data_IF_788826201531
#
_entry.id   IF_788826201531
#
_cell.length_a   1.000
_cell.length_b   1.000
_cell.length_c   1.000
_cell.angle_alpha   90.00
_cell.angle_beta   90.00
_cell.angle_gamma   90.00
#
_symmetry.space_group_name_H-M   'P 1'
#
loop_
_entity.id
_entity.type
_entity.pdbx_description
1 polymer ?
#
# COMPACT_ATOMS: atom_id res chain seq x y z
N UNK A 1 17.01 -21.66 7.00
CA UNK A 1 16.09 -20.76 7.10
C UNK A 1 14.23 -20.84 6.93
N UNK A 2 13.39 -20.41 7.69
CA UNK A 2 12.13 -21.06 7.75
C UNK A 2 11.67 -19.67 6.77
N UNK A 3 11.11 -20.20 5.08
CA UNK A 3 10.69 -19.23 4.37
C UNK A 3 9.16 -19.09 4.72
N UNK A 4 8.79 -17.71 4.77
CA UNK A 4 7.37 -17.31 4.58
C UNK A 4 7.22 -17.32 3.69
N UNK A 5 6.22 -17.88 3.29
CA UNK A 5 5.58 -17.74 1.63
C UNK A 5 3.86 -17.20 1.79
N UNK A 6 3.80 -16.19 1.18
CA UNK A 6 2.87 -15.40 1.00
C UNK A 6 1.73 -15.95 -0.03
N UNK A 7 0.62 -15.71 0.25
CA UNK A 7 -0.26 -15.75 -0.32
C UNK A 7 -0.73 -14.78 -1.22
N UNK A 8 -1.55 -14.78 -2.28
CA UNK A 8 -2.19 -13.21 -2.83
C UNK A 8 -3.10 -13.14 -2.13
N UNK A 9 -3.88 -13.45 -1.63
CA UNK A 9 -5.22 -13.19 -0.82
C UNK A 9 -4.55 -12.32 0.87
N UNK A 10 -3.56 -13.27 1.24
CA UNK A 10 -3.19 -12.58 2.24
C UNK A 10 -2.05 -11.33 2.22
N UNK A 11 -1.58 -10.96 1.10
CA UNK A 11 -0.89 -10.18 1.20
C UNK A 11 -1.73 -8.88 0.76
N UNK A 12 -3.01 -9.44 0.15
CA UNK A 12 -4.02 -8.50 0.00
C UNK A 12 -4.75 -7.39 1.53
N UNK A 13 -5.11 -8.81 2.40
CA UNK A 13 -5.42 -8.49 3.21
C UNK A 13 -4.61 -7.57 4.54
N UNK A 14 -3.27 -7.85 4.55
CA UNK A 14 -2.41 -7.15 4.71
C UNK A 14 -1.78 -5.95 4.58
N UNK A 15 -2.25 -5.72 3.29
CA UNK A 15 -2.19 -4.16 2.69
C UNK A 15 -3.96 -3.33 2.76
N UNK A 16 -4.70 -3.98 3.10
CA UNK A 16 -5.87 -3.07 3.45
C UNK A 16 -5.80 -2.82 5.08
N UNK A 17 -5.15 -3.92 5.58
CA UNK A 17 -4.77 -3.84 6.99
C UNK A 17 -3.92 -2.38 7.52
N UNK A 18 -3.38 -2.22 6.92
CA UNK A 18 -2.19 -1.15 6.56
C UNK A 18 -2.64 0.25 6.21
N UNK A 19 -3.65 -0.20 5.24
CA UNK A 19 -4.84 1.17 4.97
C UNK A 19 -5.35 1.87 6.42
N UNK A 20 -6.09 1.07 6.60
CA UNK A 20 -6.76 0.75 8.02
C UNK A 20 -6.23 1.56 9.08
N UNK A 21 -4.94 1.33 9.45
CA UNK A 21 -4.10 2.07 10.27
C UNK A 21 -3.42 3.22 10.05
N UNK A 22 -2.99 3.64 8.81
CA UNK A 22 -3.49 4.93 7.93
C UNK A 22 -4.51 5.68 8.27
N UNK A 23 -5.19 5.02 8.07
CA UNK A 23 -6.94 6.06 8.26
C UNK A 23 -6.99 6.35 9.67
N UNK A 24 -7.01 4.97 10.30
CA UNK A 24 -7.43 5.43 11.92
C UNK A 24 -6.73 6.30 12.84
N UNK A 25 -5.50 6.37 12.20
CA UNK A 25 -4.23 7.12 12.78
C UNK A 25 -4.78 9.15 12.07
N UNK A 26 -6.35 9.45 11.57
CA UNK A 26 -6.23 10.58 11.08
C UNK A 26 -5.68 10.93 9.78
N UNK A 27 -3.85 10.52 9.76
CA UNK A 27 -3.43 10.85 8.66
C UNK A 27 -4.17 10.79 6.97
N UNK A 28 -4.54 12.01 6.55
CA UNK A 28 -4.44 12.35 4.99
C UNK A 28 -3.59 12.29 4.16
N UNK A 29 -3.15 11.39 3.40
CA UNK A 29 -2.35 11.49 2.69
C UNK A 29 -2.44 11.95 1.11
N UNK A 30 -2.14 13.22 0.85
CA UNK A 30 -2.46 13.60 -0.93
C UNK A 30 -1.20 12.64 -1.69
N UNK A 31 -0.71 11.84 -0.98
CA UNK A 31 0.21 11.38 -2.30
C UNK A 31 0.93 10.08 -1.60
N UNK A 32 0.73 9.13 -2.61
CA UNK A 32 1.58 7.56 -2.03
C UNK A 32 2.60 7.23 -3.00
N UNK A 33 3.66 7.08 -2.36
CA UNK A 33 5.17 6.49 -3.27
C UNK A 33 5.53 4.90 -2.83
N UNK A 34 5.11 4.64 -3.93
CA UNK A 34 5.02 3.32 -3.34
C UNK A 34 6.29 2.64 -4.44
N UNK A 35 7.22 1.70 -3.57
CA UNK A 35 8.50 1.47 -4.02
C UNK A 35 8.50 0.51 -5.40
N UNK A 36 8.74 0.29 -6.27
CA UNK A 36 8.47 -0.20 -7.25
C UNK A 36 10.00 -1.81 -7.36
N UNK A 37 9.28 -3.09 -7.22
CA UNK A 37 8.21 -3.90 -8.10
C UNK A 37 7.25 -4.18 -6.69
N UNK A 38 7.96 -4.52 -5.46
CA UNK A 38 7.22 -4.98 -4.30
C UNK A 38 5.95 -4.55 -3.74
N UNK A 39 6.19 -2.81 -3.39
CA UNK A 39 5.34 -2.14 -3.12
C UNK A 39 4.28 -1.40 -4.28
N UNK A 40 4.22 -1.57 -5.06
CA UNK A 40 3.39 -1.66 -6.43
C UNK A 40 1.38 -2.07 -5.62
N UNK A 41 1.52 -3.46 -5.80
CA UNK A 41 0.50 -3.88 -5.37
C UNK A 41 -0.38 -3.46 -3.97
N UNK A 42 0.72 -3.02 -3.06
CA UNK A 42 0.30 -2.85 -1.67
C UNK A 42 -0.31 -1.13 -1.96
N UNK A 43 0.35 -0.44 -2.51
CA UNK A 43 0.26 1.10 -2.86
C UNK A 43 -1.23 0.98 -3.74
N UNK A 44 -1.72 0.39 -4.62
CA UNK A 44 -3.13 -0.11 -4.80
C UNK A 44 -3.98 0.19 -4.21
N UNK A 45 -3.77 -0.75 -3.08
CA UNK A 45 -4.92 -1.28 -2.36
C UNK A 45 -5.09 -0.39 -0.93
N UNK A 46 -3.67 0.70 -0.82
CA UNK A 46 -4.22 1.42 0.30
C UNK A 46 -4.44 3.02 -0.33
N UNK A 47 -4.44 3.19 -1.77
CA UNK A 47 -5.10 4.13 -2.61
C UNK A 47 -6.64 3.80 -2.69
N UNK A 48 -6.88 2.47 -3.07
CA UNK A 48 -8.25 1.88 -3.04
C UNK A 48 -9.26 2.31 -1.93
N UNK A 49 -8.37 1.90 -0.71
CA UNK A 49 -9.20 2.26 0.58
C UNK A 49 -9.19 3.32 1.47
N UNK A 50 -8.71 4.50 1.03
CA UNK A 50 -8.45 5.75 1.25
C UNK A 50 -9.54 6.05 0.32
N UNK A 51 -9.47 6.12 -0.85
CA UNK A 51 -10.79 6.80 -1.87
C UNK A 51 -11.92 5.65 -1.54
N UNK A 52 -12.47 5.28 -1.23
CA UNK A 52 -13.45 4.54 -0.46
C UNK A 52 -13.64 5.22 0.69
N UNK A 53 -13.18 6.02 1.60
CA UNK A 53 -13.35 6.57 2.56
C UNK A 53 -13.02 8.17 2.26
N UNK A 54 -12.97 8.74 0.58
CA UNK A 54 -13.33 10.09 0.50
C UNK A 54 -11.92 10.72 0.45
N UNK A 55 -10.60 9.84 1.18
CA UNK A 55 -9.28 10.53 0.90
C UNK A 55 -8.68 10.41 -0.43
N UNK A 56 -8.44 11.10 -0.85
CA UNK A 56 -7.95 11.10 -2.98
C UNK A 56 -6.28 11.23 -2.62
N UNK A 57 -5.35 10.01 -2.47
CA UNK A 57 -4.00 10.67 -3.05
C UNK A 57 -3.75 10.15 -4.18
N UNK A 58 -2.78 11.00 -4.89
CA UNK A 58 -2.11 10.55 -6.08
C UNK A 58 -1.52 8.88 -6.07
N UNK A 59 -1.07 8.17 -6.82
CA UNK A 59 -0.16 6.94 -6.12
C UNK A 59 0.93 6.89 -7.69
N UNK A 60 2.17 6.97 -7.00
CA UNK A 60 3.14 6.36 -8.37
C UNK A 60 3.61 5.12 -7.61
N UNK A 61 4.45 4.36 -8.80
CA UNK A 61 5.63 3.55 -8.16
C UNK A 61 6.79 4.36 -8.77
N UNK A 62 7.79 4.37 -8.04
CA UNK A 62 9.22 4.63 -8.78
C UNK A 62 10.09 3.43 -8.18
N UNK A 63 10.82 3.57 -9.01
CA UNK A 63 12.28 2.89 -9.39
C UNK A 63 13.65 3.38 -8.69
N UNK A 64 14.66 3.06 -8.06
CA UNK A 64 15.69 3.44 -7.74
C UNK A 64 16.88 2.35 -8.43
N UNK A 65 18.13 2.97 -9.52
CA UNK A 65 18.57 2.13 -9.60
C UNK A 65 19.73 0.99 -8.98
N UNK A 66 19.27 1.26 -7.85
CA UNK A 66 19.70 0.30 -6.35
C UNK A 66 18.95 0.42 -4.99
N UNK A 67 18.92 -0.70 -4.88
CA UNK A 67 18.64 -1.07 -3.04
C UNK A 67 20.14 -1.68 -2.81
#
# INVERSE_FOLDING_TARGET
MDKLYLTAQGLLEDSFRLAHQVYRSGFQPTFIIAVWRGGAPIGIAVQEYLSFHGIHADHIAIRTSSY
#
